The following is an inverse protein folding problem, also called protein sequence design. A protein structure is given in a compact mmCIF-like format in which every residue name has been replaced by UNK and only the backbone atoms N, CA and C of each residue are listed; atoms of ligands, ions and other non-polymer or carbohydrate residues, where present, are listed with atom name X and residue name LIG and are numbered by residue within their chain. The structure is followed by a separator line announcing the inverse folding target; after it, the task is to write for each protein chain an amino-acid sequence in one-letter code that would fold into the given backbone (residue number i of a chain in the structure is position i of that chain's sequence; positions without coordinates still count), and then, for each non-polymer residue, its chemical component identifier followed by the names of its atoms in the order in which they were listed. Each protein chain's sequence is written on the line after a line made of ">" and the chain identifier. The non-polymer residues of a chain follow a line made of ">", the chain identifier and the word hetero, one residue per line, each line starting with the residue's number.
data_IF_441651054146
#
_entry.id   IF_441651054146
#
_cell.length_a   1.000
_cell.length_b   1.000
_cell.length_c   1.000
_cell.angle_alpha   90.00
_cell.angle_beta   90.00
_cell.angle_gamma   90.00
#
_symmetry.space_group_name_H-M   'P 1'
#
loop_
_entity.id
_entity.type
_entity.pdbx_description
1 polymer ?
#
# COMPACT_ATOMS: atom_id res chain seq x y z
N UNK A 1 -0.20 21.90 -6.66
CA UNK A 1 -0.59 21.03 -8.05
C UNK A 1 0.03 20.23 -7.96
N UNK A 2 0.20 19.40 -8.90
CA UNK A 2 0.84 18.28 -9.00
C UNK A 2 0.85 17.16 -7.67
N UNK A 3 1.47 17.78 -6.91
CA UNK A 3 2.05 16.82 -5.62
C UNK A 3 0.00 16.72 -5.08
N UNK A 4 -1.00 17.31 -5.12
CA UNK A 4 -2.09 17.27 -4.75
C UNK A 4 -2.94 16.59 -5.83
N UNK A 5 -2.64 16.54 -6.99
CA UNK A 5 -2.96 16.12 -8.17
C UNK A 5 -3.26 14.15 -8.31
N UNK A 6 -1.69 13.93 -7.50
CA UNK A 6 -1.24 12.74 -7.03
C UNK A 6 -1.90 12.53 -5.91
N UNK A 7 -2.40 12.77 -4.26
CA UNK A 7 -2.92 12.88 -3.40
C UNK A 7 -4.19 12.51 -3.55
N UNK A 8 -4.91 13.40 -4.38
CA UNK A 8 -6.44 12.80 -4.68
C UNK A 8 -6.79 11.63 -5.15
N UNK A 9 -5.80 11.67 -6.67
CA UNK A 9 -5.89 10.21 -7.32
C UNK A 9 -6.12 9.10 -6.48
N UNK A 10 -5.07 9.07 -6.00
CA UNK A 10 -4.67 8.07 -4.72
C UNK A 10 -6.45 8.13 -3.79
N UNK A 11 -6.29 9.61 -3.46
CA UNK A 11 -7.46 8.93 -2.60
C UNK A 11 -8.96 8.70 -2.98
N UNK A 12 -9.27 9.04 -3.94
CA UNK A 12 -10.79 8.51 -5.00
C UNK A 12 -10.45 7.20 -5.54
N UNK A 13 -9.05 6.93 -5.04
CA UNK A 13 -9.06 5.42 -6.05
C UNK A 13 -8.74 4.04 -4.52
N UNK A 14 -8.64 4.37 -3.76
CA UNK A 14 -8.32 3.70 -2.21
C UNK A 14 -8.62 2.33 -2.45
N UNK A 15 -9.97 2.02 -2.84
CA UNK A 15 -10.60 0.84 -2.59
C UNK A 15 -10.17 -0.12 -3.74
N UNK A 16 -10.47 0.57 -5.06
CA UNK A 16 -9.99 -0.35 -6.18
C UNK A 16 -8.29 -0.57 -5.88
N UNK A 17 -7.01 0.28 -5.91
CA UNK A 17 -5.92 0.40 -5.32
C UNK A 17 -5.63 -0.80 -4.07
N UNK A 18 -6.47 -1.26 -3.63
CA UNK A 18 -6.26 -2.59 -2.13
C UNK A 18 -6.79 -3.34 -2.48
N UNK A 19 -8.52 -3.01 -3.61
CA UNK A 19 -8.96 -4.80 -3.66
C UNK A 19 -8.40 -5.37 -5.29
N UNK A 20 -7.54 -4.40 -6.00
CA UNK A 20 -6.70 -4.88 -7.25
C UNK A 20 -5.44 -5.82 -6.56
N UNK A 21 -4.53 -4.80 -5.77
CA UNK A 21 -3.56 -5.87 -5.08
C UNK A 21 -3.83 -7.02 -4.29
N UNK A 22 -4.83 -6.77 -3.30
CA UNK A 22 -5.15 -8.17 -2.53
C UNK A 22 -5.22 -9.46 -3.63
N UNK A 23 -6.38 -9.02 -4.97
CA UNK A 23 -6.40 -9.92 -5.93
C UNK A 23 -5.15 -10.52 -6.70
N UNK A 24 -4.43 -9.78 -6.84
CA UNK A 24 -2.81 -10.08 -7.34
C UNK A 24 -1.89 -10.56 -6.41
N UNK A 25 -2.14 -10.37 -5.20
CA UNK A 25 -1.60 -11.00 -3.85
C UNK A 25 -1.94 -12.62 -4.06
N UNK A 26 -3.37 -12.77 -3.75
CA UNK A 26 -3.83 -14.18 -3.61
C UNK A 26 -3.78 -14.89 -4.81
N UNK A 27 -3.96 -14.34 -6.38
CA UNK A 27 -3.80 -15.25 -7.11
C UNK A 27 -2.25 -16.03 -7.15
N UNK A 28 -1.01 -14.70 -6.40
CA UNK A 28 0.58 -15.10 -6.67
C UNK A 28 0.82 -16.21 -4.98
N UNK A 29 -0.46 -16.01 -4.24
CA UNK A 29 0.02 -16.52 -2.95
C UNK A 29 -1.17 -17.17 -3.03
N UNK A 30 -1.81 -18.16 -3.29
CA UNK A 30 -2.74 -18.69 -3.06
C UNK A 30 -3.12 -19.48 -1.67
N UNK A 31 -1.84 -19.74 -1.02
CA UNK A 31 -2.07 -20.62 0.41
C UNK A 31 -2.51 -19.65 1.13
N UNK A 32 -2.65 -18.35 1.18
CA UNK A 32 -2.66 -17.33 2.31
C UNK A 32 -4.50 -17.61 2.30
N UNK A 33 -5.45 -18.01 1.72
CA UNK A 33 -6.45 -17.85 1.58
C UNK A 33 -7.23 -19.34 1.46
N UNK A 34 -5.99 -20.42 1.45
CA UNK A 34 -6.90 -21.69 1.89
C UNK A 34 -6.53 -22.35 3.61
N UNK A 35 -7.17 -23.06 3.65
CA UNK A 35 -7.62 -23.59 5.04
C UNK A 35 -6.06 -23.59 5.77
N UNK A 36 -6.05 -22.80 6.93
CA UNK A 36 -4.75 -22.63 7.46
C UNK A 36 -3.87 -21.65 7.64
N UNK A 37 -4.24 -20.62 6.51
CA UNK A 37 -3.55 -19.61 5.57
C UNK A 37 -3.86 -18.26 6.56
N UNK A 38 -3.00 -17.19 6.64
CA UNK A 38 -3.05 -16.17 7.79
C UNK A 38 -4.47 -15.28 7.06
N UNK A 39 -4.80 -14.94 5.80
CA UNK A 39 -5.87 -14.54 5.38
C UNK A 39 -7.10 -15.46 5.10
N UNK A 40 -7.17 -16.96 5.65
CA UNK A 40 -8.30 -17.53 5.61
C UNK A 40 -8.85 -17.09 6.64
N UNK A 41 -10.65 -17.48 6.31
CA UNK A 41 -11.96 -16.58 7.32
C UNK A 41 -12.19 -15.06 6.82
N UNK A 42 -13.11 -15.13 7.06
CA UNK A 42 -13.55 -13.60 6.39
C UNK A 42 -13.24 -13.13 7.74
N UNK A 43 -13.27 -13.16 8.43
CA UNK A 43 -13.09 -12.00 9.53
C UNK A 43 -10.86 -11.78 9.16
N UNK A 44 -10.32 -12.71 9.34
CA UNK A 44 -8.66 -12.67 8.82
C UNK A 44 -8.73 -11.94 7.48
N UNK A 45 -9.27 -12.65 6.05
CA UNK A 45 -9.66 -11.21 5.43
C UNK A 45 -9.64 -10.14 5.38
N UNK A 46 -10.97 -9.57 5.81
CA UNK A 46 -11.52 -8.19 6.70
C UNK A 46 -10.02 -7.49 7.08
N UNK A 47 -9.55 -8.13 8.00
CA UNK A 47 -8.06 -8.16 8.76
C UNK A 47 -7.15 -7.16 7.56
N UNK A 48 -6.84 -8.67 6.77
CA UNK A 48 -5.08 -8.00 5.62
C UNK A 48 -5.83 -6.80 4.73
N UNK A 49 -7.19 -7.26 4.31
CA UNK A 49 -7.84 -5.65 3.71
C UNK A 49 -7.35 -4.52 4.33
N UNK A 50 -8.17 -4.24 5.52
CA UNK A 50 -7.92 -3.17 6.45
C UNK A 50 -6.44 -2.50 6.76
N UNK A 51 -5.55 -3.50 6.75
CA UNK A 51 -4.35 -2.80 6.67
C UNK A 51 -3.56 -2.87 5.43
N UNK A 52 -4.00 -3.08 4.53
CA UNK A 52 -3.35 -2.30 3.59
C UNK A 52 -4.11 -1.06 2.95
N UNK A 53 -5.52 -0.90 3.48
CA UNK A 53 -6.13 0.33 3.79
C UNK A 53 -5.20 1.56 4.58
N UNK A 54 -4.95 1.00 5.61
CA UNK A 54 -4.21 2.07 6.71
C UNK A 54 -2.91 2.39 5.74
N UNK A 55 -2.03 1.10 5.75
CA UNK A 55 -0.51 1.64 4.57
C UNK A 55 -0.86 2.67 3.65
N UNK A 56 -1.89 2.10 2.91
CA UNK A 56 -2.08 3.40 1.90
C UNK A 56 -2.44 4.46 2.44
N UNK A 57 -3.57 4.70 3.52
CA UNK A 57 -3.87 5.76 3.96
C UNK A 57 -2.43 6.66 4.92
N UNK A 58 -1.88 6.05 5.10
CA UNK A 58 -0.57 6.35 5.85
C UNK A 58 0.70 7.06 4.79
N UNK A 59 1.41 5.98 3.66
CA UNK A 59 1.43 6.63 2.34
C UNK A 59 1.18 8.09 2.15
N UNK A 60 -0.14 8.08 1.37
CA UNK A 60 -0.68 9.63 1.04
C UNK A 60 -0.69 10.48 2.03
N UNK A 61 -0.53 9.90 3.41
CA UNK A 61 -0.41 11.59 4.28
C UNK A 61 0.89 11.60 4.38
N UNK A 62 1.96 11.35 3.72
CA UNK A 62 3.56 11.18 3.48
C UNK A 62 3.36 11.89 2.03
N UNK A 63 2.78 11.66 1.18
CA UNK A 63 2.88 11.98 0.15
C UNK A 63 2.23 13.30 0.36
N UNK A 64 0.77 13.50 0.93
CA UNK A 64 0.96 15.16 1.05
C UNK A 64 2.05 16.05 1.58
N UNK A 65 2.15 15.72 2.46
CA UNK A 65 3.45 16.26 3.62
C UNK A 65 4.73 16.87 2.75
N UNK A 66 5.27 15.71 2.04
CA UNK A 66 6.32 15.63 1.42
C UNK A 66 7.50 14.77 2.28
N UNK A 67 7.02 14.41 3.67
CA UNK A 67 7.75 13.60 4.56
C UNK A 67 7.27 12.23 5.25
N UNK A 68 8.24 11.39 5.16
CA UNK A 68 7.94 10.19 6.19
C UNK A 68 7.65 9.88 7.06
N UNK A 69 7.73 10.65 8.30
CA UNK A 69 7.77 10.96 9.77
C UNK A 69 6.38 10.32 10.00
N UNK A 70 4.91 10.58 9.47
CA UNK A 70 3.52 10.08 9.84
C UNK A 70 3.98 8.86 9.76
N UNK A 71 4.17 8.19 8.39
CA UNK A 71 3.85 7.02 7.75
C UNK A 71 5.22 6.30 9.02
N UNK A 72 6.27 6.79 9.16
CA UNK A 72 7.06 6.03 10.72
C UNK A 72 6.58 6.01 11.39
N UNK A 73 6.48 6.80 12.62
CA UNK A 73 5.56 7.20 13.67
C UNK A 73 4.29 6.57 14.06
N UNK A 74 3.52 6.68 12.74
CA UNK A 74 2.04 6.24 13.17
C UNK A 74 1.48 5.27 12.75
N UNK A 75 2.39 4.48 11.71
CA UNK A 75 1.80 3.41 11.08
C UNK A 75 2.72 2.10 11.10
N UNK A 76 4.49 2.21 10.86
CA UNK A 76 5.48 1.41 10.78
C UNK A 76 5.92 0.63 11.72
N UNK A 77 6.35 1.80 12.93
CA UNK A 77 6.96 1.42 14.09
C UNK A 77 6.22 0.57 14.73
N UNK A 78 6.66 -0.76 15.01
CA UNK A 78 6.36 -1.67 16.07
C UNK A 78 5.61 -3.02 14.89
N UNK A 79 5.47 -2.45 13.81
CA UNK A 79 4.47 -3.35 12.92
C UNK A 79 4.89 -4.65 12.49
N UNK A 80 6.17 -4.65 12.07
CA UNK A 80 7.34 -6.02 11.81
C UNK A 80 6.54 -7.21 13.12
N UNK A 81 7.08 -6.72 14.82
CA UNK A 81 6.70 -7.27 15.76
C UNK A 81 4.83 -8.09 16.08
N UNK A 82 4.21 -6.78 15.55
CA UNK A 82 3.09 -7.41 15.59
C UNK A 82 2.82 -8.27 14.81
N UNK A 83 3.16 -8.22 13.57
CA UNK A 83 2.80 -9.26 12.55
C UNK A 83 3.51 -10.43 13.10
N UNK A 84 4.99 -10.88 13.33
CA UNK A 84 5.57 -11.58 13.92
C UNK A 84 4.95 -12.15 15.35
N UNK A 85 4.11 -11.73 15.92
CA UNK A 85 3.55 -12.07 17.06
C UNK A 85 2.17 -12.54 16.69
N UNK A 86 1.56 -12.39 15.77
CA UNK A 86 0.51 -12.52 15.21
C UNK A 86 0.55 -13.98 14.62
N UNK A 87 1.55 -14.21 13.76
CA UNK A 87 2.07 -15.34 12.71
C UNK A 87 2.03 -15.03 11.02
N UNK A 88 1.78 -13.63 11.15
CA UNK A 88 1.85 -13.06 10.17
C UNK A 88 2.72 -13.10 9.46
N UNK A 89 2.56 -13.62 7.69
CA UNK A 89 4.09 -13.63 7.04
C UNK A 89 4.59 -12.31 6.51
N UNK A 90 5.34 -11.36 7.24
CA UNK A 90 5.83 -10.24 7.11
C UNK A 90 6.21 -10.19 5.46
N UNK A 91 6.80 -11.31 4.93
CA UNK A 91 7.07 -11.10 3.35
C UNK A 91 5.67 -11.14 2.69
N UNK A 92 4.92 -11.68 2.55
CA UNK A 92 3.60 -11.72 2.42
C UNK A 92 2.81 -10.20 2.46
N UNK A 93 3.53 -9.48 3.19
CA UNK A 93 2.75 -8.07 3.67
C UNK A 93 3.54 -7.38 2.67
N UNK A 94 4.85 -7.46 2.55
CA UNK A 94 5.72 -6.72 1.67
C UNK A 94 5.27 -6.66 0.03
N UNK A 95 5.23 -7.98 -0.12
CA UNK A 95 4.34 -8.35 -1.39
C UNK A 95 3.19 -7.76 -2.35
N UNK A 96 1.86 -7.51 -0.82
CA UNK A 96 1.00 -6.85 -0.92
C UNK A 96 1.34 -4.97 -1.20
N UNK A 97 2.11 -4.50 -0.45
CA UNK A 97 2.54 -3.28 -0.32
C UNK A 97 3.12 -3.19 -1.57
N UNK A 98 3.80 -3.75 -2.39
CA UNK A 98 4.26 -3.60 -3.80
C UNK A 98 3.29 -3.23 -4.37
N UNK A 99 2.26 -4.98 -4.53
CA UNK A 99 1.32 -4.93 -5.54
C UNK A 99 0.33 -3.51 -5.35
N UNK A 100 0.83 -2.53 -3.98
CA UNK A 100 -0.29 -1.55 -4.05
C UNK A 100 0.79 -0.55 -4.30
N UNK A 101 1.62 -0.44 -4.95
CA UNK A 101 2.53 0.54 -5.25
C UNK A 101 2.22 0.58 -6.97
N UNK A 102 2.21 -0.64 -7.46
CA UNK A 102 2.09 -0.14 -9.04
C UNK A 102 0.94 0.11 -9.48
N UNK A 103 -0.39 -0.33 -8.86
CA UNK A 103 -1.52 0.13 -8.81
C UNK A 103 -1.41 1.30 -8.53
N UNK A 104 -0.92 1.82 -7.47
CA UNK A 104 -1.21 3.74 -7.29
C UNK A 104 -0.30 3.98 -8.19
N UNK A 105 0.89 3.65 -8.44
CA UNK A 105 1.84 4.49 -9.35
C UNK A 105 0.81 4.56 -11.04
N UNK A 106 0.37 3.57 -11.30
CA UNK A 106 -0.36 3.36 -12.28
C UNK A 106 -1.55 5.08 -12.30
N UNK A 107 -2.16 4.49 -11.73
CA UNK A 107 -3.70 5.76 -11.13
C UNK A 107 -2.74 7.24 -11.18
N UNK A 108 -1.65 7.53 -10.96
CA UNK A 108 -0.97 8.69 -10.42
C UNK A 108 -0.60 9.17 -11.71
N UNK A 109 0.39 8.23 -12.73
CA UNK A 109 0.73 8.37 -13.98
C UNK A 109 -0.40 8.38 -14.65
N UNK A 110 -1.88 8.31 -15.05
CA UNK A 110 -2.82 8.00 -15.75
C UNK A 110 -2.92 9.60 -16.13
N UNK A 111 -2.53 9.92 -17.79
CA UNK A 111 -2.69 11.74 -18.21
C UNK A 111 -4.08 12.17 -18.66
N UNK A 112 -4.95 11.54 -18.64
CA UNK A 112 -6.32 11.34 -18.62
C UNK A 112 -6.47 12.55 -17.68
N UNK A 113 -7.31 13.70 -18.23
CA UNK A 113 -8.29 14.48 -16.84
C UNK A 113 -7.00 15.62 -16.53
N UNK A 114 -5.72 15.85 -16.92
CA UNK A 114 -4.86 16.78 -16.11
C UNK A 114 -3.61 17.02 -17.20
N UNK A 115 -3.65 18.88 -16.65
CA UNK A 115 -2.73 19.25 -17.42
C UNK A 115 -1.58 18.37 -18.09
N UNK A 116 -0.61 18.40 -18.89
CA UNK A 116 0.39 17.56 -18.94
C UNK A 116 1.79 17.95 -18.59
N UNK A 117 2.87 17.81 -18.05
CA UNK A 117 3.29 17.61 -17.44
C UNK A 117 4.47 16.79 -17.04
N UNK A 118 5.42 16.57 -16.48
CA UNK A 118 6.91 15.95 -15.98
C UNK A 118 6.36 15.82 -14.74
N UNK A 119 5.77 14.74 -14.13
CA UNK A 119 5.75 14.24 -12.54
C UNK A 119 6.92 12.84 -12.33
N UNK A 120 7.64 12.83 -12.60
CA UNK A 120 8.64 12.16 -12.57
C UNK A 120 9.29 12.11 -11.20
N UNK A 121 9.48 12.72 -10.48
CA UNK A 121 10.47 12.76 -9.13
C UNK A 121 9.27 12.36 -8.35
N UNK A 122 7.75 13.05 -8.49
CA UNK A 122 6.68 12.73 -7.51
C UNK A 122 6.42 11.42 -7.18
N UNK A 123 6.43 10.75 -8.79
CA UNK A 123 5.97 9.44 -8.93
C UNK A 123 7.18 8.50 -8.28
N UNK A 124 8.69 9.12 -8.24
CA UNK A 124 9.83 8.40 -7.48
C UNK A 124 9.71 8.54 -5.72
N UNK A 125 9.22 9.82 -5.61
CA UNK A 125 8.93 9.71 -4.32
C UNK A 125 7.99 8.88 -3.70
N UNK A 126 6.27 9.25 -4.35
CA UNK A 126 5.69 7.85 -3.74
C UNK A 126 6.14 6.66 -4.13
N UNK A 127 6.66 5.98 -4.91
CA UNK A 127 7.21 4.70 -4.46
C UNK A 127 7.92 4.74 -3.68
N UNK A 128 8.82 5.74 -3.49
CA UNK A 128 9.53 5.63 -1.66
C UNK A 128 8.93 5.30 -0.90
N UNK A 129 7.79 5.79 -0.96
CA UNK A 129 7.11 5.33 0.49
C UNK A 129 6.48 4.22 1.09
N UNK A 130 6.01 3.50 -0.49
CA UNK A 130 5.78 2.67 -0.55
C UNK A 130 6.91 1.06 -0.42
N UNK A 131 7.76 1.69 -1.05
CA UNK A 131 9.45 0.96 -0.54
C UNK A 131 9.79 0.53 0.55
N UNK A 132 9.79 1.84 1.51
CA UNK A 132 9.82 1.87 2.95
C UNK A 132 8.97 1.54 3.57
N UNK A 133 7.60 1.37 3.29
CA UNK A 133 6.28 0.87 4.06
C UNK A 133 6.51 -1.34 3.93
N UNK A 134 7.15 -1.49 2.59
CA UNK A 134 7.37 -2.75 2.92
C UNK A 134 8.71 -3.28 3.02
N UNK A 135 10.05 -2.77 3.38
CA UNK A 135 11.13 -2.86 4.02
C UNK A 135 10.90 -3.11 5.51
N UNK A 136 10.13 -1.96 5.94
CA UNK A 136 9.48 -2.28 7.67
C UNK A 136 9.05 -3.62 8.09
N UNK A 137 8.35 -3.98 7.11
CA UNK A 137 7.11 -5.08 7.29
C UNK A 137 7.90 -6.69 7.13
N UNK A 138 8.97 -6.43 6.15
CA UNK A 138 9.21 -7.95 5.08
C UNK A 138 10.43 -8.44 6.23
#
# INVERSE_FOLDING_TARGET
>A
NKRMDIVNRITSNASTIVANAARSLFDEQPQLIAPGGNAYTNRRMAACLRDMEIILRYVTYAMFAGDASVLDDRCLNGLRETYLALGTPGASVAVGVQKMKDAAIAIANDRNNITPGDCSNLIAELGGYFDRAASAVA
#
